data_IF_838201448991
#
_entry.id   IF_838201448991
#
_cell.length_a   1.000
_cell.length_b   1.000
_cell.length_c   1.000
_cell.angle_alpha   90.00
_cell.angle_beta   90.00
_cell.angle_gamma   90.00
#
_symmetry.space_group_name_H-M   'P 1'
#
loop_
_entity.id
_entity.type
_entity.pdbx_description
1 polymer ?
#
# COMPACT_ATOMS: atom_id res chain seq x y z
N UNK A 1 -28.41 15.69 18.53
CA UNK A 1 -26.71 15.38 17.88
C UNK A 1 -27.39 14.26 16.86
N UNK A 2 -26.90 14.80 15.78
CA UNK A 2 -26.95 14.03 14.40
C UNK A 2 -25.91 13.15 14.47
N UNK A 3 -26.60 11.80 14.37
CA UNK A 3 -25.88 10.59 13.92
C UNK A 3 -25.29 10.51 13.00
N UNK A 4 -24.15 11.08 12.56
CA UNK A 4 -23.43 10.77 10.72
C UNK A 4 -23.09 9.31 11.19
N UNK A 5 -23.49 8.70 10.29
CA UNK A 5 -22.90 7.44 10.05
C UNK A 5 -21.41 7.58 9.82
N UNK A 6 -20.31 6.43 10.14
CA UNK A 6 -19.07 6.82 9.76
C UNK A 6 -19.20 6.04 8.21
N UNK A 7 -18.50 7.10 7.31
CA UNK A 7 -18.71 6.69 5.68
C UNK A 7 -17.79 6.26 5.24
N UNK A 8 -17.83 4.46 4.87
CA UNK A 8 -17.10 3.53 4.03
C UNK A 8 -16.43 4.19 3.32
N UNK A 9 -16.62 5.34 2.50
CA UNK A 9 -16.15 6.34 1.62
C UNK A 9 -15.13 6.76 1.89
N UNK A 10 -15.04 7.73 3.35
CA UNK A 10 -14.18 7.87 4.29
C UNK A 10 -12.95 7.62 4.90
N UNK A 11 -13.23 6.34 5.34
CA UNK A 11 -12.44 5.18 5.33
C UNK A 11 -11.19 4.80 4.33
N UNK A 12 -12.15 4.37 3.30
CA UNK A 12 -11.19 4.25 2.06
C UNK A 12 -10.51 5.15 1.93
N UNK A 13 -10.81 6.02 1.62
CA UNK A 13 -9.90 7.48 0.98
C UNK A 13 -8.72 7.81 2.16
N UNK A 14 -9.10 7.70 3.31
CA UNK A 14 -7.42 7.99 4.42
C UNK A 14 -6.88 6.62 4.21
N UNK A 15 -7.23 5.34 4.43
CA UNK A 15 -6.42 3.89 4.31
C UNK A 15 -6.04 3.62 3.09
N UNK A 16 -6.69 3.92 1.92
CA UNK A 16 -6.11 3.24 0.40
C UNK A 16 -5.83 4.41 -0.50
N UNK A 17 -6.83 5.69 -0.53
CA UNK A 17 -6.43 6.38 -1.44
C UNK A 17 -4.98 7.93 -1.04
N UNK A 18 -5.05 7.74 -0.06
CA UNK A 18 -4.14 8.78 0.69
C UNK A 18 -2.84 8.55 0.65
N UNK A 19 -2.77 6.41 1.29
CA UNK A 19 -1.28 6.28 1.38
C UNK A 19 -0.70 5.83 -0.41
N UNK A 20 -1.91 5.95 -1.34
CA UNK A 20 -1.42 5.50 -2.63
C UNK A 20 -1.57 6.46 -3.71
N UNK A 21 -1.44 7.66 -2.78
CA UNK A 21 -1.31 9.02 -3.14
C UNK A 21 -0.25 9.50 -4.49
N UNK A 22 0.97 9.24 -3.40
CA UNK A 22 2.31 9.56 -3.78
C UNK A 22 2.81 8.78 -5.45
N UNK A 23 1.98 7.54 -5.55
CA UNK A 23 2.06 6.57 -6.76
C UNK A 23 1.59 7.40 -8.17
N UNK A 24 0.13 7.99 -7.88
CA UNK A 24 -1.19 8.05 -8.87
C UNK A 24 -0.30 9.42 -9.24
N UNK A 25 0.07 10.21 -8.38
CA UNK A 25 0.27 11.81 -8.69
C UNK A 25 1.87 11.75 -8.81
N UNK A 26 2.79 10.45 -9.11
CA UNK A 26 4.12 10.62 -9.73
C UNK A 26 3.71 9.69 -11.13
N UNK A 27 2.74 9.09 -11.12
CA UNK A 27 2.12 8.73 -12.72
C UNK A 27 1.79 9.72 -13.73
N UNK A 28 1.05 10.52 -12.70
CA UNK A 28 0.42 11.74 -13.59
C UNK A 28 1.52 12.92 -14.11
N UNK A 29 2.01 12.79 -13.05
CA UNK A 29 3.21 13.79 -13.54
C UNK A 29 4.60 13.39 -14.68
N UNK A 30 4.35 11.58 -14.53
CA UNK A 30 5.37 11.30 -15.92
C UNK A 30 4.67 11.32 -17.00
N UNK A 31 3.04 10.89 -17.31
CA UNK A 31 2.12 10.78 -18.28
C UNK A 31 2.21 12.35 -19.01
N UNK A 32 2.01 13.30 -18.07
CA UNK A 32 2.39 14.97 -18.61
C UNK A 32 3.47 15.17 -18.81
N UNK A 33 5.05 14.81 -18.39
CA UNK A 33 5.77 14.99 -18.82
C UNK A 33 6.12 14.14 -19.87
N UNK A 34 5.90 13.08 -20.77
CA UNK A 34 6.16 12.05 -21.59
C UNK A 34 5.32 12.26 -22.72
N UNK A 35 4.75 13.52 -22.97
CA UNK A 35 3.59 13.57 -23.70
C UNK A 35 2.55 12.78 -24.20
N UNK A 36 1.74 13.09 -22.64
CA UNK A 36 0.44 11.98 -22.58
C UNK A 36 0.83 10.56 -23.09
N UNK A 37 1.92 10.28 -23.52
CA UNK A 37 2.55 8.61 -23.39
C UNK A 37 2.24 7.71 -22.17
N UNK A 38 2.10 6.77 -22.24
CA UNK A 38 2.05 5.08 -21.15
C UNK A 38 2.25 4.51 -21.94
N UNK A 39 3.75 4.26 -20.26
CA UNK A 39 4.61 3.03 -21.04
C UNK A 39 4.87 2.36 -19.49
N UNK A 40 5.73 1.03 -19.91
CA UNK A 40 5.90 0.15 -18.22
C UNK A 40 6.93 1.32 -17.42
N UNK A 41 7.59 2.43 -17.72
CA UNK A 41 8.22 3.22 -17.00
C UNK A 41 7.41 4.54 -16.37
N UNK A 42 6.03 4.79 -16.48
CA UNK A 42 5.36 5.96 -16.68
C UNK A 42 5.26 5.31 -15.53
N UNK A 43 4.63 3.84 -15.02
CA UNK A 43 4.44 4.14 -13.26
C UNK A 43 5.15 3.10 -12.63
N UNK A 44 6.08 4.10 -11.47
CA UNK A 44 7.41 3.60 -10.78
C UNK A 44 7.05 2.59 -9.26
N UNK A 45 7.80 1.01 -9.99
CA UNK A 45 7.54 0.50 -9.00
C UNK A 45 8.01 0.44 -7.00
N UNK A 46 8.74 1.36 -6.83
CA UNK A 46 9.43 1.42 -5.81
C UNK A 46 8.16 2.36 -5.14
N UNK A 47 7.82 3.17 -5.88
CA UNK A 47 6.77 4.38 -5.58
C UNK A 47 5.17 3.28 -4.89
N UNK A 48 5.22 2.28 -5.72
CA UNK A 48 3.73 1.28 -5.27
C UNK A 48 4.34 0.88 -4.02
N UNK A 49 5.90 0.18 -4.30
CA UNK A 49 6.06 -0.74 -2.92
C UNK A 49 5.59 0.43 -1.77
N UNK A 50 6.39 1.38 -1.30
CA UNK A 50 6.20 1.98 -0.75
C UNK A 50 4.88 2.99 0.12
N UNK A 51 3.96 2.87 -1.10
CA UNK A 51 2.86 3.47 -0.92
C UNK A 51 1.64 2.25 -0.22
N UNK A 52 2.13 0.83 -1.28
CA UNK A 52 1.32 -0.48 -0.53
C UNK A 52 2.05 -0.38 1.20
N UNK A 53 3.26 -0.19 1.54
CA UNK A 53 4.12 -0.18 2.94
C UNK A 53 3.31 0.57 3.72
N UNK A 54 3.21 2.22 3.34
CA UNK A 54 2.23 2.77 4.41
C UNK A 54 1.02 2.54 4.48
N UNK A 55 -0.06 1.87 3.17
CA UNK A 55 -1.26 1.41 2.99
C UNK A 55 -1.60 0.68 4.28
N UNK A 56 -0.90 -0.83 4.50
CA UNK A 56 -0.48 -1.73 4.91
C UNK A 56 -0.40 -1.44 6.35
N UNK A 57 0.68 -0.03 7.18
CA UNK A 57 1.08 0.14 8.26
C UNK A 57 -0.67 1.15 8.62
N UNK A 58 -0.78 2.03 7.91
CA UNK A 58 -2.29 3.02 8.40
C UNK A 58 -3.52 1.80 8.77
N UNK A 59 -3.85 0.74 8.08
CA UNK A 59 -4.47 0.01 7.91
C UNK A 59 -4.56 -0.86 9.64
N UNK A 60 -2.74 -1.65 10.00
CA UNK A 60 -2.95 -1.85 11.03
C UNK A 60 -3.02 -0.94 12.42
N UNK A 61 -2.14 -0.02 12.35
CA UNK A 61 -2.69 1.03 13.12
C UNK A 61 -3.97 1.25 13.37
N UNK A 62 -5.16 1.39 12.46
CA UNK A 62 -6.31 1.70 12.91
C UNK A 62 -7.18 0.47 13.58
N UNK A 63 -6.44 -1.05 13.07
CA UNK A 63 -7.24 -2.26 13.50
C UNK A 63 -6.42 -2.27 15.38
N UNK A 64 -5.25 -2.01 15.10
CA UNK A 64 -4.90 -2.07 16.61
C UNK A 64 -6.05 -1.03 17.91
N UNK A 65 -5.85 0.34 17.37
CA UNK A 65 -6.73 1.57 17.86
C UNK A 65 -8.25 1.01 18.33
N UNK A 66 -8.66 0.62 17.21
CA UNK A 66 -9.85 -0.27 17.58
C UNK A 66 -9.87 -1.30 18.21
N UNK A 67 -9.19 -2.24 18.39
CA UNK A 67 -8.98 -3.08 19.64
C UNK A 67 -8.97 -2.31 21.12
N UNK A 68 -8.20 -1.22 21.22
CA UNK A 68 -8.36 -0.70 22.35
C UNK A 68 -9.29 -0.37 22.96
N UNK A 69 -10.58 0.53 21.41
CA UNK A 69 -11.64 1.31 22.17
C UNK A 69 -12.88 0.12 22.48
N UNK A 70 -12.71 -1.02 22.17
CA UNK A 70 -14.03 -2.09 22.60
C UNK A 70 -12.61 -3.38 23.02
N UNK A 71 -12.20 -3.39 24.16
CA UNK A 71 -11.58 -4.99 24.35
C UNK A 71 -12.83 -5.46 24.96
N UNK A 72 -12.90 -6.44 24.60
CA UNK A 72 -13.71 -7.70 25.11
C UNK A 72 -15.05 -8.57 23.93
N UNK A 73 -14.86 -8.25 22.69
CA UNK A 73 -15.50 -8.83 21.68
C UNK A 73 -14.90 -10.13 21.38
N UNK A 74 -15.91 -10.99 21.06
CA UNK A 74 -15.73 -12.39 20.93
C UNK A 74 -14.47 -12.36 19.37
N UNK A 75 -13.95 -11.01 18.69
CA UNK A 75 -13.23 -11.17 17.29
C UNK A 75 -11.90 -10.24 17.70
N UNK A 76 -11.27 -10.06 19.13
CA UNK A 76 -9.95 -9.77 19.77
C UNK A 76 -9.17 -9.99 19.21
N UNK A 77 -8.66 -11.24 18.85
CA UNK A 77 -7.75 -12.16 18.40
C UNK A 77 -7.65 -12.10 17.41
N UNK A 78 -9.13 -12.08 16.22
CA UNK A 78 -8.72 -11.89 14.69
C UNK A 78 -8.33 -10.95 14.12
N UNK A 79 -8.81 -9.36 15.13
CA UNK A 79 -8.13 -8.03 14.97
C UNK A 79 -6.66 -7.88 14.90
N UNK A 80 -6.33 -8.51 16.26
CA UNK A 80 -5.03 -8.69 16.60
C UNK A 80 -3.86 -9.25 15.16
N UNK A 81 -4.29 -10.30 14.78
CA UNK A 81 -4.14 -11.40 13.64
C UNK A 81 -4.26 -10.75 12.41
N UNK A 82 -5.25 -9.51 12.02
CA UNK A 82 -5.69 -8.98 10.81
C UNK A 82 -4.38 -7.91 10.59
N UNK A 83 -4.17 -7.06 12.01
CA UNK A 83 -3.00 -6.14 12.24
C UNK A 83 -1.55 -7.07 12.36
N UNK A 84 -1.31 -7.21 12.54
CA UNK A 84 0.04 -8.74 12.59
C UNK A 84 -0.15 -8.74 10.71
N UNK A 85 -0.93 -9.45 10.65
CA UNK A 85 -0.68 -9.51 8.69
C UNK A 85 -0.23 -8.09 7.65
N UNK A 86 -1.05 -7.14 8.43
CA UNK A 86 -0.86 -5.65 7.56
C UNK A 86 0.72 -5.29 7.60
N UNK A 87 1.35 -5.28 9.05
CA UNK A 87 2.24 -5.05 9.49
C UNK A 87 3.33 -5.89 8.88
N UNK A 88 3.15 -7.76 8.80
CA UNK A 88 4.30 -7.86 8.11
C UNK A 88 4.28 -7.78 6.36
N UNK A 89 3.29 -7.67 5.88
CA UNK A 89 3.09 -6.42 4.38
C UNK A 89 3.85 -5.37 4.42
N UNK A 90 3.51 -4.78 5.47
CA UNK A 90 4.31 -3.34 4.96
C UNK A 90 5.75 -3.79 5.40
N UNK A 91 6.48 -4.57 6.11
CA UNK A 91 7.74 -4.91 6.23
C UNK A 91 8.29 -5.62 4.58
N UNK A 92 7.35 -5.91 4.37
CA UNK A 92 7.79 -6.98 3.29
C UNK A 92 8.38 -5.93 2.19
N UNK A 93 7.07 -4.74 1.87
CA UNK A 93 6.78 -4.00 0.85
C UNK A 93 7.95 -3.00 1.60
N UNK A 94 8.17 -1.77 2.47
CA UNK A 94 9.37 -1.78 2.18
C UNK A 94 10.81 -2.16 2.37
N UNK A 95 11.19 -3.62 2.30
CA UNK A 95 11.97 -4.10 1.97
C UNK A 95 12.22 -4.18 0.66
N UNK A 96 11.37 -4.42 0.05
CA UNK A 96 11.16 -4.65 -1.45
C UNK A 96 11.32 -3.07 -1.87
N UNK A 97 10.60 -2.31 -1.26
CA UNK A 97 11.16 -0.85 -1.79
C UNK A 97 12.30 -0.65 -1.87
N UNK A 98 13.23 -0.64 -0.99
CA UNK A 98 14.99 -0.70 -0.56
C UNK A 98 15.31 -1.66 -1.59
N UNK A 99 15.39 -2.77 -1.91
CA UNK A 99 15.48 -3.59 -3.31
C UNK A 99 15.44 -2.65 -4.20
N UNK A 100 14.56 -2.96 -4.94
CA UNK A 100 14.12 -1.47 -6.19
C UNK A 100 15.25 -0.65 -5.69
N UNK A 101 15.03 0.35 -5.05
CA UNK A 101 16.31 1.48 -5.44
C UNK A 101 17.55 1.37 -5.15
N UNK A 102 18.10 -0.02 -4.50
CA UNK A 102 18.96 -0.56 -4.66
C UNK A 102 19.94 -0.65 -6.15
N UNK A 103 18.42 -1.63 -6.51
CA UNK A 103 18.64 -2.30 -7.91
C UNK A 103 18.56 -0.87 -9.36
N UNK A 104 18.23 0.12 -9.06
CA UNK A 104 17.94 0.97 -9.69
C UNK A 104 19.32 1.85 -9.72
N UNK A 105 19.81 2.12 -8.73
CA UNK A 105 21.27 3.09 -8.14
C UNK A 105 22.42 2.01 -8.80
N UNK A 106 22.15 0.99 -8.81
CA UNK A 106 23.66 -0.31 -9.60
C UNK A 106 23.40 -0.16 -11.15
N UNK A 107 22.19 0.11 -11.69
CA UNK A 107 21.90 0.03 -12.97
C UNK A 107 22.68 1.51 -13.38
N UNK A 108 22.25 2.38 -12.65
CA UNK A 108 22.86 4.06 -13.31
C UNK A 108 24.67 3.97 -12.93
N UNK A 109 25.08 3.14 -11.99
CA UNK A 109 26.50 2.62 -12.08
C UNK A 109 26.82 1.87 -12.63
N UNK A 110 26.89 0.74 -12.96
CA UNK A 110 27.00 -0.30 -13.83
C UNK A 110 25.51 -0.99 -14.76
N UNK A 111 25.86 -0.14 -16.32
CA UNK A 111 24.98 -1.19 -17.21
C UNK A 111 24.98 -2.22 -17.08
N UNK A 112 24.75 -3.31 -17.15
CA UNK A 112 24.44 -4.58 -17.03
C UNK A 112 23.23 -5.36 -17.77
N UNK A 113 22.80 -5.53 -18.40
CA UNK A 113 21.93 -5.95 -19.20
C UNK A 113 21.43 -7.50 -17.94
N UNK A 114 21.90 -7.93 -17.29
CA UNK A 114 21.38 -9.10 -16.19
C UNK A 114 20.65 -8.05 -14.98
N UNK A 115 21.14 -7.04 -14.70
CA UNK A 115 20.63 -6.10 -13.37
C UNK A 115 19.50 -5.75 -13.95
N UNK A 116 19.00 -5.04 -15.58
CA UNK A 116 17.70 -4.85 -15.91
C UNK A 116 16.71 -6.06 -15.90
N UNK A 117 16.99 -7.13 -16.29
CA UNK A 117 16.36 -7.94 -16.21
C UNK A 117 15.68 -8.72 -15.06
N UNK A 118 16.62 -8.69 -13.73
CA UNK A 118 16.26 -8.77 -12.62
C UNK A 118 15.09 -7.79 -12.16
N UNK A 119 15.49 -6.32 -12.55
CA UNK A 119 15.08 -5.30 -11.73
C UNK A 119 13.33 -5.54 -12.77
N UNK A 120 13.08 -5.78 -14.05
CA UNK A 120 12.51 -5.98 -14.94
C UNK A 120 11.42 -7.17 -13.95
N UNK A 121 12.07 -8.18 -13.56
CA UNK A 121 11.09 -9.07 -12.73
C UNK A 121 10.32 -9.09 -11.71
N UNK A 122 11.29 -8.26 -11.06
CA UNK A 122 10.71 -7.42 -9.35
C UNK A 122 10.06 -6.83 -9.93
N UNK A 123 9.59 -5.51 -10.65
CA UNK A 123 9.09 -4.65 -11.26
C UNK A 123 7.57 -5.41 -11.50
N UNK A 124 7.44 -5.92 -12.09
CA UNK A 124 6.42 -7.55 -12.86
C UNK A 124 5.97 -7.91 -11.53
N UNK A 125 6.70 -8.32 -10.57
CA UNK A 125 6.12 -9.40 -9.21
C UNK A 125 5.15 -8.02 -8.60
N UNK A 126 5.96 -7.15 -7.93
CA UNK A 126 5.10 -5.62 -7.42
C UNK A 126 4.01 -5.39 -8.10
N UNK A 127 3.63 -5.23 -9.40
CA UNK A 127 2.57 -4.91 -9.66
C UNK A 127 1.78 -5.74 -9.88
N UNK A 128 1.98 -6.83 -9.47
CA UNK A 128 1.18 -8.01 -9.27
C UNK A 128 0.60 -8.46 -8.15
N UNK A 129 1.55 -8.28 -6.86
CA UNK A 129 0.88 -8.38 -5.81
C UNK A 129 0.45 -7.25 -5.45
N UNK A 130 0.59 -5.48 -5.61
CA UNK A 130 0.35 -4.79 -5.17
C UNK A 130 -1.30 -5.09 -4.72
N UNK A 131 -1.87 -5.42 -5.99
CA UNK A 131 -3.77 -5.46 -5.38
C UNK A 131 -4.01 -6.53 -4.60
N UNK A 132 -3.50 -7.59 -3.90
CA UNK A 132 -3.57 -8.28 -2.40
C UNK A 132 -3.83 -7.25 -1.61
N UNK A 133 -2.85 -6.24 -0.87
CA UNK A 133 -3.23 -5.43 -0.04
C UNK A 133 -4.58 -4.51 -0.18
N UNK A 134 -4.53 -3.94 -1.07
CA UNK A 134 -5.91 -3.46 -1.43
C UNK A 134 -7.21 -4.03 -1.12
N UNK A 135 -7.13 -5.53 -2.02
CA UNK A 135 -8.50 -6.42 -1.48
C UNK A 135 -8.61 -6.78 -0.04
N UNK A 136 -7.38 -7.06 0.77
CA UNK A 136 -7.25 -7.25 2.04
C UNK A 136 -7.74 -6.16 2.81
N UNK A 137 -7.38 -4.97 2.30
CA UNK A 137 -7.97 -3.77 2.91
C UNK A 137 -8.99 -3.40 2.92
N UNK A 138 -9.71 -3.75 1.91
CA UNK A 138 -11.65 -3.20 1.91
C UNK A 138 -12.15 -4.61 2.31
N UNK A 139 -11.86 -6.07 2.47
CA UNK A 139 -12.08 -6.79 3.19
C UNK A 139 -11.99 -6.52 4.74
N UNK A 140 -11.27 -6.47 5.30
CA UNK A 140 -10.64 -6.02 6.78
C UNK A 140 -11.94 -4.66 7.38
N UNK A 141 -12.06 -3.81 6.49
CA UNK A 141 -13.09 -3.02 6.78
C UNK A 141 -14.56 -3.09 6.65
N UNK A 142 -15.18 -4.55 6.07
CA UNK A 142 -16.12 -4.98 5.94
C UNK A 142 -16.13 -5.82 7.10
N UNK A 143 -15.18 -6.68 7.51
CA UNK A 143 -15.26 -7.56 8.46
C UNK A 143 -15.18 -7.13 9.93
N UNK A 144 -14.72 -6.00 9.89
CA UNK A 144 -14.77 -5.51 11.37
C UNK A 144 -15.82 -4.27 11.43
N UNK A 145 -15.80 -3.73 10.48
CA UNK A 145 -17.06 -2.28 10.16
C UNK A 145 -16.27 -1.46 10.61
N UNK A 146 -14.66 -1.06 9.99
CA UNK A 146 -14.39 -0.12 10.54
C UNK A 146 -14.44 1.42 10.37
N UNK A 147 -14.89 2.14 11.16
CA UNK A 147 -14.91 3.44 11.29
C UNK A 147 -14.08 4.12 11.24
N UNK A 148 -14.17 5.58 10.38
CA UNK A 148 -13.26 6.61 10.93
C UNK A 148 -13.50 6.87 12.16
N UNK A 149 -13.66 6.77 13.38
CA UNK A 149 -13.81 7.94 14.64
C UNK A 149 -13.47 8.60 14.60
N UNK A 150 -13.61 10.03 13.84
CA UNK A 150 -12.96 11.13 14.23
C UNK A 150 -13.86 11.90 15.27
#
# INVERSE_FOLDING_TARGET
>A
MSNKTPSSWAWMVVHILFPLCPFFVEGLIRVVAFDNTVSQTTFNSATLAMSIGLLCLYVSQSLIKHKLIIPGSDGSDSLAGAASSFSIIAVFSFCTFAVIVMLSALIEDESSMKLIGIKSTVDYFVFSIAIFPVISTIYAQRSFKLSTAI
#
